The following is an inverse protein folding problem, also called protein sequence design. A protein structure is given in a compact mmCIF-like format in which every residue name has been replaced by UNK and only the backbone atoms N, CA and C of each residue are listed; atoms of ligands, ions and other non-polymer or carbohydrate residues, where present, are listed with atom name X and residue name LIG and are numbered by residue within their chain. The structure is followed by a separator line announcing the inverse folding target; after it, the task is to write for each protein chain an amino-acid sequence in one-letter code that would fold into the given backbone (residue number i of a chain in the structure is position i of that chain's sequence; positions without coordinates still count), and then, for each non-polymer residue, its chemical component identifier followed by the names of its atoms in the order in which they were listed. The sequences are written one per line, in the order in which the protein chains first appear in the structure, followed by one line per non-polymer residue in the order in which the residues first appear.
data_IF_280778927644
#
_entry.id   IF_280778927644
#
_cell.length_a   1.000
_cell.length_b   1.000
_cell.length_c   1.000
_cell.angle_alpha   90.00
_cell.angle_beta   90.00
_cell.angle_gamma   90.00
#
_symmetry.space_group_name_H-M   'P 1'
#
loop_
_entity.id
_entity.type
_entity.pdbx_description
1 polymer ?
#
# COMPACT_ATOMS: atom_id res chain seq x y z
N UNK A 1 -3.35 -32.27 38.86
CA UNK A 1 -2.28 -31.86 38.97
C UNK A 1 -1.89 -31.80 37.57
N UNK A 2 -1.60 -30.88 36.60
CA UNK A 2 -2.14 -30.24 35.12
C UNK A 2 -0.45 -30.94 34.65
N UNK A 3 -0.29 -31.73 33.13
CA UNK A 3 0.55 -31.73 32.44
C UNK A 3 1.44 -30.61 32.63
N UNK A 4 3.00 -31.08 32.80
CA UNK A 4 3.86 -30.23 32.35
C UNK A 4 5.07 -30.34 31.33
N UNK A 5 5.52 -29.12 30.94
CA UNK A 5 6.64 -29.54 29.65
C UNK A 5 8.01 -28.68 30.03
N UNK A 6 8.99 -29.33 29.77
CA UNK A 6 10.29 -28.71 30.20
C UNK A 6 10.42 -27.77 28.58
N UNK A 7 11.23 -26.79 28.68
CA UNK A 7 11.49 -26.02 27.58
C UNK A 7 12.07 -26.84 26.80
N UNK A 8 12.62 -28.12 26.54
CA UNK A 8 12.70 -28.51 25.23
C UNK A 8 12.04 -29.31 24.62
N UNK A 9 11.04 -29.93 25.13
CA UNK A 9 9.15 -30.25 25.17
C UNK A 9 8.64 -29.05 24.23
N UNK A 10 8.64 -28.30 25.03
CA UNK A 10 7.64 -27.24 24.46
C UNK A 10 8.53 -26.56 23.30
N UNK A 11 9.80 -26.71 23.10
CA UNK A 11 10.70 -26.25 21.85
C UNK A 11 9.92 -27.18 20.42
N UNK A 12 10.35 -28.35 21.11
CA UNK A 12 9.53 -29.56 19.98
C UNK A 12 8.38 -29.53 19.58
N UNK A 13 7.46 -28.55 20.05
CA UNK A 13 6.23 -28.54 20.09
C UNK A 13 5.71 -27.96 19.28
N UNK A 14 6.43 -25.96 19.54
CA UNK A 14 6.02 -24.99 19.17
C UNK A 14 6.90 -25.05 17.42
N UNK A 15 8.05 -25.42 17.58
CA UNK A 15 9.37 -25.61 16.64
C UNK A 15 10.08 -24.43 16.92
N UNK A 16 9.27 -23.59 18.03
CA UNK A 16 10.91 -22.79 18.41
C UNK A 16 11.94 -23.04 19.10
N UNK A 17 13.11 -22.16 18.79
CA UNK A 17 14.10 -22.55 19.73
C UNK A 17 14.60 -22.27 20.93
N UNK A 18 15.05 -23.52 21.72
CA UNK A 18 15.11 -22.99 23.45
C UNK A 18 15.68 -21.85 23.33
N UNK A 19 16.88 -21.23 22.47
CA UNK A 19 17.30 -20.00 22.47
C UNK A 19 16.18 -18.77 22.63
N UNK A 20 15.39 -19.07 21.74
CA UNK A 20 14.00 -18.23 21.68
C UNK A 20 13.02 -17.76 22.52
N UNK A 21 13.02 -19.20 23.09
CA UNK A 21 12.46 -19.49 24.47
C UNK A 21 12.62 -18.45 25.68
N UNK A 22 14.27 -18.79 25.90
CA UNK A 22 15.30 -18.17 26.98
C UNK A 22 15.22 -16.80 27.18
N UNK A 23 14.99 -16.31 25.36
CA UNK A 23 14.83 -14.76 25.17
C UNK A 23 13.87 -14.22 25.62
N UNK A 24 12.80 -14.66 25.44
CA UNK A 24 11.01 -14.55 25.66
C UNK A 24 11.02 -14.92 27.29
N UNK A 25 11.88 -15.33 28.16
CA UNK A 25 11.82 -15.27 29.48
C UNK A 25 12.58 -13.96 29.75
N UNK A 26 13.68 -13.84 29.56
CA UNK A 26 14.57 -12.64 29.91
C UNK A 26 14.10 -11.26 29.45
N UNK A 27 12.91 -11.44 28.61
CA UNK A 27 12.38 -9.80 28.26
C UNK A 27 10.76 -10.16 28.56
N UNK A 28 10.48 -11.02 29.40
CA UNK A 28 9.55 -10.99 30.36
C UNK A 28 8.38 -11.56 29.46
N UNK A 29 8.30 -11.41 28.10
CA UNK A 29 7.70 -12.19 27.79
C UNK A 29 6.51 -13.53 27.36
N UNK A 30 7.49 -14.09 27.99
CA UNK A 30 7.14 -15.34 28.07
C UNK A 30 7.51 -16.15 29.36
N UNK A 31 7.34 -16.27 30.39
CA UNK A 31 8.13 -17.19 31.96
C UNK A 31 7.31 -17.86 32.18
N UNK A 32 8.25 -19.33 32.28
CA UNK A 32 8.01 -20.43 32.76
C UNK A 32 7.06 -20.35 33.66
N UNK A 33 6.05 -21.30 34.34
CA UNK A 33 5.27 -21.62 35.37
C UNK A 33 6.15 -21.77 36.60
N UNK A 34 6.92 -21.97 36.19
CA UNK A 34 8.02 -22.49 37.69
C UNK A 34 9.61 -22.80 37.09
N UNK A 35 10.52 -22.42 38.13
CA UNK A 35 11.73 -23.40 38.03
C UNK A 35 11.63 -24.27 38.73
N UNK A 36 12.37 -25.37 38.20
CA UNK A 36 12.37 -27.13 39.10
C UNK A 36 13.57 -26.76 39.99
N UNK A 37 14.00 -27.58 40.65
CA UNK A 37 14.89 -27.32 41.94
C UNK A 37 16.41 -28.13 41.11
N UNK A 38 15.87 -28.56 40.15
CA UNK A 38 17.36 -28.73 39.01
C UNK A 38 17.37 -28.08 37.96
N UNK A 39 17.09 -26.67 38.37
CA UNK A 39 16.75 -25.54 37.37
C UNK A 39 16.39 -25.53 35.86
N UNK A 40 15.63 -26.37 35.78
CA UNK A 40 14.49 -26.81 34.69
C UNK A 40 13.72 -25.89 34.77
N UNK A 41 13.28 -24.86 33.64
CA UNK A 41 11.92 -23.75 32.95
C UNK A 41 11.21 -25.27 32.37
N UNK A 42 9.53 -25.43 33.50
CA UNK A 42 8.55 -25.70 33.66
C UNK A 42 7.47 -25.00 32.76
N UNK A 43 6.66 -25.28 31.93
CA UNK A 43 5.45 -24.84 31.53
C UNK A 43 4.33 -25.38 31.51
N UNK A 44 2.91 -24.68 31.79
CA UNK A 44 1.87 -25.66 32.32
C UNK A 44 1.42 -25.06 30.57
N UNK A 45 -0.36 -25.15 30.55
CA UNK A 45 -1.01 -25.38 29.39
C UNK A 45 -1.71 -23.72 29.08
N UNK A 46 -0.97 -22.75 30.42
CA UNK A 46 -1.60 -21.01 30.31
C UNK A 46 -0.50 -20.96 29.82
N UNK A 47 0.70 -21.20 30.16
CA UNK A 47 2.50 -20.59 29.18
C UNK A 47 2.42 -21.17 28.08
N UNK A 48 1.80 -22.63 27.09
CA UNK A 48 1.59 -22.60 25.84
C UNK A 48 1.07 -21.98 24.87
N UNK A 49 -0.63 -21.69 25.53
CA UNK A 49 -1.16 -20.71 25.67
C UNK A 49 -0.94 -19.66 25.27
N UNK A 50 -0.36 -18.84 25.91
CA UNK A 50 0.58 -17.72 26.04
C UNK A 50 1.50 -17.67 24.72
N UNK A 51 1.94 -18.39 24.38
CA UNK A 51 3.53 -19.01 23.33
C UNK A 51 2.71 -18.94 22.37
N UNK A 52 1.58 -19.74 21.66
CA UNK A 52 0.90 -19.68 20.66
C UNK A 52 0.28 -18.33 20.17
N UNK A 53 0.18 -17.45 21.15
CA UNK A 53 -0.11 -16.11 20.63
C UNK A 53 0.83 -15.35 20.09
N UNK A 54 1.84 -15.62 20.86
CA UNK A 54 3.26 -14.59 20.90
C UNK A 54 3.25 -14.96 19.37
N UNK A 55 3.09 -16.63 19.03
CA UNK A 55 3.88 -16.92 17.78
C UNK A 55 2.87 -16.57 16.62
N UNK A 56 1.38 -16.41 16.79
CA UNK A 56 0.72 -15.65 15.97
C UNK A 56 0.39 -14.05 15.66
N UNK A 57 1.63 -13.63 16.94
CA UNK A 57 1.81 -11.96 16.14
C UNK A 57 3.32 -12.00 15.72
N UNK A 58 4.01 -12.79 15.92
CA UNK A 58 5.31 -12.79 15.06
C UNK A 58 4.70 -13.39 13.36
N UNK A 59 4.33 -13.97 13.04
CA UNK A 59 4.08 -14.60 11.74
C UNK A 59 3.09 -13.50 11.13
N UNK A 60 2.67 -12.78 11.90
CA UNK A 60 2.18 -11.39 11.27
C UNK A 60 2.69 -10.23 11.46
N UNK A 61 4.21 -10.53 11.02
CA UNK A 61 5.03 -9.63 11.61
C UNK A 61 5.45 -8.29 12.75
N UNK A 62 4.53 -8.64 13.86
CA UNK A 62 4.18 -7.74 14.85
C UNK A 62 5.76 -7.63 15.71
N UNK A 63 6.30 -6.39 16.12
CA UNK A 63 7.61 -6.30 16.81
C UNK A 63 7.51 -6.69 18.50
N UNK A 64 8.36 -7.79 18.89
CA UNK A 64 7.95 -8.22 20.17
C UNK A 64 7.73 -6.90 21.26
N UNK A 65 8.24 -5.65 21.46
CA UNK A 65 7.39 -5.20 22.01
C UNK A 65 6.00 -4.70 22.26
N UNK A 66 5.24 -4.34 20.68
CA UNK A 66 4.55 -4.26 20.68
C UNK A 66 3.29 -5.87 21.63
N UNK A 67 4.04 -6.80 21.03
CA UNK A 67 3.35 -8.13 21.28
C UNK A 67 2.87 -8.05 23.14
N UNK A 68 4.52 -7.86 23.54
CA UNK A 68 4.72 -8.00 25.21
C UNK A 68 3.51 -6.27 25.44
N UNK A 69 3.49 -5.39 24.99
CA UNK A 69 2.47 -4.71 25.51
C UNK A 69 0.85 -4.59 25.47
N UNK A 70 0.33 -5.40 24.25
CA UNK A 70 -0.78 -6.17 24.35
C UNK A 70 -1.23 -7.02 25.54
N UNK A 71 -0.41 -7.93 25.45
CA UNK A 71 -0.07 -9.10 26.28
C UNK A 71 -0.22 -8.54 27.92
N UNK A 72 0.08 -7.63 28.42
CA UNK A 72 -0.05 -6.83 29.83
C UNK A 72 -0.72 -5.82 29.68
N UNK A 73 -1.97 -5.48 29.36
CA UNK A 73 -2.93 -4.54 29.39
C UNK A 73 -3.89 -5.35 29.97
N UNK A 74 -4.45 -4.50 31.09
CA UNK A 74 -5.56 -5.15 32.46
C UNK A 74 -6.72 -5.60 31.78
N UNK A 75 -6.89 -5.03 30.83
CA UNK A 75 -8.48 -5.03 29.77
C UNK A 75 -8.68 -6.13 28.56
N UNK A 76 -7.45 -6.47 28.67
CA UNK A 76 -7.33 -7.29 27.54
C UNK A 76 -7.97 -8.61 27.18
N UNK A 77 -9.17 -8.71 26.46
CA UNK A 77 -9.98 -9.65 25.90
C UNK A 77 -9.17 -10.49 24.62
N UNK A 78 -8.80 -11.55 25.36
CA UNK A 78 -7.96 -12.16 25.05
C UNK A 78 -8.78 -13.04 23.45
N UNK A 79 -9.85 -12.95 23.45
CA UNK A 79 -11.30 -13.70 22.80
C UNK A 79 -11.02 -12.69 21.50
N UNK A 80 -11.46 -11.59 21.97
CA UNK A 80 -11.58 -10.33 20.79
C UNK A 80 -10.24 -10.66 19.55
N UNK A 81 -9.03 -10.35 20.71
CA UNK A 81 -7.48 -10.62 19.92
C UNK A 81 -7.39 -11.47 19.23
N UNK A 82 -8.00 -12.68 19.41
CA UNK A 82 -7.59 -13.84 18.28
C UNK A 82 -8.56 -13.77 17.50
N UNK A 83 -9.77 -12.96 17.84
CA UNK A 83 -11.03 -12.59 16.29
C UNK A 83 -10.42 -11.80 15.48
N UNK A 84 -9.80 -10.95 16.10
CA UNK A 84 -9.15 -9.56 15.13
C UNK A 84 -7.73 -10.10 14.56
N UNK A 85 -7.13 -11.29 15.02
CA UNK A 85 -5.81 -11.94 14.50
C UNK A 85 -6.58 -12.92 13.07
N UNK A 86 -7.83 -13.42 13.55
CA UNK A 86 -8.53 -14.63 12.26
C UNK A 86 -9.06 -13.84 11.34
N UNK A 87 -9.09 -12.40 11.59
CA UNK A 87 -9.94 -11.79 10.70
C UNK A 87 -8.52 -10.64 9.74
N UNK A 88 -7.33 -10.68 9.87
CA UNK A 88 -6.09 -10.68 9.51
C UNK A 88 -5.63 -11.30 8.89
N UNK A 89 -5.52 -12.87 9.06
CA UNK A 89 -5.37 -13.96 8.99
C UNK A 89 -6.04 -14.40 7.26
N UNK A 90 -7.37 -14.10 7.37
CA UNK A 90 -8.55 -14.47 6.54
C UNK A 90 -7.97 -13.20 5.44
N UNK A 91 -8.17 -11.81 5.19
CA UNK A 91 -7.57 -10.69 4.74
C UNK A 91 -6.19 -10.98 4.00
N UNK A 92 -5.45 -11.12 4.53
CA UNK A 92 -4.26 -12.64 3.70
C UNK A 92 -4.29 -13.14 3.13
N UNK A 93 -4.97 -13.70 3.35
CA UNK A 93 -5.14 -15.21 2.39
C UNK A 93 -6.33 -15.27 1.24
N UNK A 94 -7.07 -14.19 1.44
CA UNK A 94 -7.81 -13.46 0.54
C UNK A 94 -6.58 -12.28 -0.74
N UNK A 95 -5.77 -11.95 0.24
CA UNK A 95 -4.65 -11.43 -0.81
C UNK A 95 -3.86 -12.08 -1.54
N UNK A 96 -3.53 -12.78 -0.90
CA UNK A 96 -2.77 -14.45 -1.99
C UNK A 96 -3.54 -15.23 -2.75
N UNK A 97 -5.28 -15.39 -2.43
CA UNK A 97 -5.77 -15.95 -3.47
C UNK A 97 -6.24 -14.78 -4.40
N UNK A 98 -6.04 -13.71 -4.59
CA UNK A 98 -5.91 -12.96 -5.56
C UNK A 98 -4.45 -12.74 -6.56
N UNK A 99 -3.56 -12.79 -5.79
CA UNK A 99 -2.74 -12.37 -6.54
C UNK A 99 -2.18 -13.82 -7.17
N UNK A 100 -2.89 -15.34 -6.69
CA UNK A 100 -2.65 -16.90 -7.40
C UNK A 100 -3.98 -16.63 -8.46
N UNK A 101 -4.83 -15.77 -8.65
CA UNK A 101 -5.50 -15.73 -9.61
C UNK A 101 -5.03 -14.67 -10.68
N UNK A 102 -4.37 -13.91 -10.44
CA UNK A 102 -3.44 -13.14 -11.75
C UNK A 102 -2.43 -14.14 -12.47
N UNK A 103 -1.75 -14.70 -11.52
CA UNK A 103 -0.45 -15.26 -11.64
C UNK A 103 -0.94 -16.59 -12.66
N UNK A 104 -2.23 -17.26 -12.05
CA UNK A 104 -2.75 -18.18 -12.84
C UNK A 104 -3.38 -17.94 -14.55
N UNK A 105 -3.80 -16.44 -14.71
CA UNK A 105 -4.46 -15.81 -15.57
C UNK A 105 -3.17 -15.37 -16.69
N UNK A 106 -1.75 -14.70 -15.97
CA UNK A 106 -0.51 -14.76 -16.33
C UNK A 106 -0.12 -15.46 -17.02
N UNK A 107 -0.09 -17.35 -16.63
CA UNK A 107 0.59 -18.15 -16.85
C UNK A 107 -0.45 -18.76 -18.09
N UNK A 108 -1.69 -18.48 -17.97
CA UNK A 108 -2.39 -18.81 -19.58
C UNK A 108 -2.57 -18.71 -20.57
N UNK A 109 -1.85 -17.55 -20.16
CA UNK A 109 -2.15 -16.17 -21.24
C UNK A 109 -0.49 -16.41 -21.86
N UNK A 110 0.36 -16.86 -21.72
CA UNK A 110 1.59 -16.74 -21.75
C UNK A 110 1.57 -18.00 -22.68
N UNK A 111 1.36 -19.32 -21.90
CA UNK A 111 1.53 -20.34 -23.16
C UNK A 111 -0.14 -20.69 -24.39
N UNK A 112 -0.64 -19.95 -24.38
CA UNK A 112 -1.28 -19.20 -25.33
C UNK A 112 -1.23 -18.56 -26.50
N UNK A 113 -0.17 -18.05 -25.96
CA UNK A 113 0.63 -16.71 -26.70
C UNK A 113 -0.13 -15.65 -27.53
N UNK A 114 -1.13 -15.15 -25.97
CA UNK A 114 -2.23 -14.68 -25.81
C UNK A 114 -2.52 -13.44 -25.99
N UNK A 115 -2.20 -12.26 -26.27
CA UNK A 115 -2.26 -10.65 -26.03
C UNK A 115 -2.64 -10.85 -24.78
N UNK A 116 -1.90 -10.26 -23.42
CA UNK A 116 -2.57 -9.79 -22.24
C UNK A 116 -2.92 -7.90 -22.30
N UNK A 117 -4.25 -8.12 -21.90
CA UNK A 117 -4.42 -6.78 -21.12
C UNK A 117 -3.94 -6.24 -19.74
N UNK A 118 -2.99 -5.31 -19.86
CA UNK A 118 -1.78 -4.91 -18.75
C UNK A 118 -2.94 -4.11 -17.73
N UNK A 119 -4.00 -4.29 -17.40
CA UNK A 119 -4.62 -3.72 -16.42
C UNK A 119 -4.90 -5.03 -15.36
N UNK A 120 -4.94 -6.43 -15.99
CA UNK A 120 -5.17 -7.30 -15.22
C UNK A 120 -3.90 -7.66 -14.60
N UNK A 121 -3.01 -7.50 -15.58
CA UNK A 121 -1.40 -7.83 -14.49
C UNK A 121 -1.07 -7.42 -13.22
N UNK A 122 -1.63 -6.41 -13.06
CA UNK A 122 -2.10 -5.79 -11.97
C UNK A 122 -3.03 -5.73 -11.01
N UNK A 123 -4.17 -6.02 -11.25
CA UNK A 123 -5.35 -6.32 -10.67
C UNK A 123 -5.32 -6.86 -9.65
N UNK A 124 -4.70 -7.80 -9.23
CA UNK A 124 -4.65 -8.62 -7.92
C UNK A 124 -3.47 -7.70 -6.62
N UNK A 125 -2.83 -6.69 -7.20
CA UNK A 125 -1.85 -5.85 -6.34
C UNK A 125 -2.62 -4.59 -5.84
N UNK A 126 -4.12 -4.33 -6.33
CA UNK A 126 -4.30 -2.72 -5.98
C UNK A 126 -5.23 -1.89 -4.84
N UNK A 127 -6.34 -2.98 -4.82
CA UNK A 127 -7.26 -2.66 -4.22
C UNK A 127 -7.70 -1.69 -3.04
N UNK A 128 -6.39 -2.19 -1.91
CA UNK A 128 -6.26 -1.66 -0.85
C UNK A 128 -5.68 0.05 -0.55
N UNK A 129 -4.60 -0.40 -1.79
CA UNK A 129 -3.84 1.01 -1.62
C UNK A 129 -4.76 2.82 -2.18
N UNK A 130 -5.68 1.99 -2.78
CA UNK A 130 -6.55 2.67 -3.63
C UNK A 130 -7.62 3.53 -2.48
N UNK A 131 -8.63 2.64 -1.68
CA UNK A 131 -9.17 2.87 -0.56
C UNK A 131 -8.40 4.10 0.43
N UNK A 132 -7.54 3.86 0.77
CA UNK A 132 -6.69 4.31 1.34
C UNK A 132 -6.27 5.86 0.75
N UNK A 133 -6.07 5.48 -0.14
CA UNK A 133 -5.65 6.96 -1.18
C UNK A 133 -6.80 7.78 -1.35
N UNK A 134 -7.74 7.38 -1.72
CA UNK A 134 -9.14 8.02 -1.63
C UNK A 134 -9.95 8.21 -0.77
N UNK A 135 -9.33 7.90 0.40
CA UNK A 135 -9.51 8.35 1.96
C UNK A 135 -9.00 9.58 1.91
N UNK A 136 -7.60 9.55 1.62
CA UNK A 136 -6.57 10.89 1.84
C UNK A 136 -7.21 11.92 1.26
N UNK A 137 -7.32 11.71 -0.16
CA UNK A 137 -7.90 13.11 -0.95
C UNK A 137 -9.49 13.46 -0.31
N UNK A 138 -10.16 12.58 0.20
CA UNK A 138 -11.04 12.86 0.83
C UNK A 138 -11.10 13.98 2.47
N UNK A 139 -9.92 13.78 3.32
CA UNK A 139 -9.61 14.47 4.38
C UNK A 139 -9.06 15.46 3.93
N UNK A 140 -8.10 15.53 3.21
CA UNK A 140 -7.21 16.49 2.96
C UNK A 140 -7.50 17.83 2.20
N UNK A 141 -8.46 17.39 1.23
CA UNK A 141 -9.41 18.46 0.38
C UNK A 141 -10.38 18.66 0.47
N UNK A 142 -11.17 17.71 1.33
CA UNK A 142 -12.64 17.80 1.51
C UNK A 142 -13.63 18.54 0.57
N UNK A 143 -14.97 19.03 0.67
CA UNK A 143 -15.51 19.68 -0.38
C UNK A 143 -16.12 18.52 -1.44
N UNK A 144 -16.61 18.50 -2.55
CA UNK A 144 -16.84 17.76 -3.81
C UNK A 144 -15.72 16.79 -3.78
N UNK A 145 -14.81 16.74 -3.24
CA UNK A 145 -13.94 15.51 -3.52
C UNK A 145 -14.28 13.97 -4.09
N UNK A 146 -15.35 13.30 -2.66
CA UNK A 146 -15.50 12.37 -3.44
C UNK A 146 -16.69 11.79 -4.32
N UNK A 147 -17.34 13.06 -4.76
CA UNK A 147 -18.04 13.58 -6.04
C UNK A 147 -17.18 13.27 -7.01
N UNK A 148 -16.13 14.04 -6.89
CA UNK A 148 -15.01 14.41 -8.47
C UNK A 148 -14.72 12.96 -8.62
N UNK A 149 -14.05 12.11 -7.74
CA UNK A 149 -13.78 10.55 -7.55
C UNK A 149 -14.57 9.49 -8.25
N UNK A 150 -16.13 9.54 -7.29
CA UNK A 150 -16.97 8.98 -8.04
C UNK A 150 -17.01 9.31 -9.87
N UNK A 151 -17.48 11.00 -10.19
CA UNK A 151 -17.44 11.04 -11.47
C UNK A 151 -15.95 10.84 -12.38
N UNK A 152 -14.72 10.48 -11.82
CA UNK A 152 -13.77 9.68 -12.31
C UNK A 152 -13.72 8.35 -12.71
N UNK A 153 -13.73 7.62 -11.95
CA UNK A 153 -14.75 6.05 -12.11
C UNK A 153 -15.56 5.92 -12.56
N UNK A 154 -16.70 6.84 -13.36
CA UNK A 154 -17.92 6.63 -14.00
C UNK A 154 -17.00 7.03 -15.69
N UNK A 155 -16.61 7.99 -15.48
CA UNK A 155 -15.94 8.35 -16.75
C UNK A 155 -14.66 7.51 -17.49
N UNK A 156 -13.78 6.77 -16.40
CA UNK A 156 -13.37 5.37 -17.21
C UNK A 156 -14.25 4.07 -17.28
N UNK A 157 -15.31 3.54 -16.82
CA UNK A 157 -16.22 2.76 -16.52
C UNK A 157 -16.19 2.64 -17.60
N UNK A 158 -15.86 1.84 -18.80
CA UNK A 158 -15.87 1.26 -20.05
C UNK A 158 -14.69 1.46 -21.23
N UNK A 159 -13.95 2.13 -20.38
CA UNK A 159 -12.83 1.49 -21.52
C UNK A 159 -12.16 0.82 -21.71
N UNK A 160 -11.73 0.64 -23.20
CA UNK A 160 -11.07 -0.69 -23.85
C UNK A 160 -9.45 -0.76 -23.49
N UNK A 161 -9.24 -1.54 -23.38
CA UNK A 161 -7.76 -1.63 -23.77
C UNK A 161 -6.78 -0.85 -24.50
N UNK A 162 -7.18 -0.32 -25.64
CA UNK A 162 -6.80 0.95 -26.57
C UNK A 162 -6.64 2.13 -26.19
N UNK A 163 -8.10 2.61 -25.32
CA UNK A 163 -8.18 3.71 -24.58
C UNK A 163 -6.91 4.15 -23.35
N UNK A 164 -6.92 2.91 -22.44
CA UNK A 164 -5.64 2.64 -21.78
C UNK A 164 -4.78 3.09 -22.22
N UNK A 165 -4.01 2.58 -23.57
CA UNK A 165 -2.75 2.59 -24.21
C UNK A 165 -2.63 3.91 -24.44
N UNK A 166 -3.29 4.42 -24.89
CA UNK A 166 -3.67 5.63 -26.04
C UNK A 166 -3.64 6.80 -24.86
N UNK A 167 -4.31 6.85 -23.55
CA UNK A 167 -3.82 7.73 -22.54
C UNK A 167 -2.29 7.41 -21.78
N UNK A 168 -1.92 6.49 -21.61
CA UNK A 168 -0.72 6.23 -21.42
C UNK A 168 0.56 6.53 -22.33
N UNK A 169 -0.12 6.65 -23.50
CA UNK A 169 1.00 7.07 -24.32
C UNK A 169 0.78 8.52 -24.50
N UNK A 170 -0.45 9.35 -24.21
CA UNK A 170 -0.26 10.45 -24.53
C UNK A 170 0.31 11.13 -23.06
N UNK A 171 0.37 10.38 -21.97
CA UNK A 171 0.93 10.95 -21.00
C UNK A 171 2.58 10.69 -20.61
N UNK A 172 2.93 10.55 -21.42
CA UNK A 172 4.39 9.79 -21.63
C UNK A 172 4.98 10.37 -22.72
N UNK A 173 4.10 10.90 -23.77
CA UNK A 173 4.39 12.06 -24.92
C UNK A 173 4.52 13.29 -24.10
N UNK A 174 3.43 13.74 -23.38
CA UNK A 174 3.46 14.99 -22.57
C UNK A 174 4.92 15.24 -21.77
N UNK A 175 5.18 14.15 -20.64
CA UNK A 175 6.37 14.12 -19.87
C UNK A 175 7.49 14.44 -20.44
N UNK A 176 7.69 13.67 -21.37
CA UNK A 176 8.70 13.80 -22.38
C UNK A 176 8.97 15.32 -23.13
N UNK A 177 7.90 15.65 -23.39
CA UNK A 177 7.86 17.22 -24.06
C UNK A 177 8.47 18.26 -23.31
N UNK A 178 7.76 17.81 -21.49
CA UNK A 178 7.95 18.93 -20.74
C UNK A 178 9.34 18.58 -20.07
N UNK A 179 9.74 17.91 -20.21
CA UNK A 179 11.08 16.99 -19.45
C UNK A 179 12.55 17.74 -20.84
N UNK A 180 11.96 17.74 -22.01
CA UNK A 180 12.99 18.42 -22.99
C UNK A 180 12.58 20.29 -22.90
N UNK A 181 11.32 20.50 -22.97
CA UNK A 181 11.20 21.81 -22.58
C UNK A 181 12.10 22.71 -21.41
N UNK A 182 12.05 22.14 -20.35
CA UNK A 182 12.68 22.40 -19.24
C UNK A 182 14.54 21.93 -19.32
N UNK A 183 14.75 21.13 -20.14
CA UNK A 183 16.35 21.11 -20.94
C UNK A 183 17.00 21.53 -21.37
N UNK A 184 15.66 21.79 -22.24
CA UNK A 184 16.47 23.21 -23.27
C UNK A 184 16.19 24.89 -22.72
N UNK A 185 15.85 24.51 -21.02
CA UNK A 185 15.98 26.26 -20.76
C UNK A 185 14.65 26.85 -20.93
N UNK A 186 13.64 26.56 -21.13
CA UNK A 186 12.27 27.35 -21.93
C UNK A 186 11.65 27.25 -20.28
N UNK A 187 11.11 28.67 -20.41
CA UNK A 187 10.23 29.06 -19.26
C UNK A 187 8.94 28.09 -19.42
N UNK A 188 8.51 28.11 -17.97
CA UNK A 188 7.08 27.05 -17.94
C UNK A 188 5.96 27.79 -18.81
N UNK A 189 5.76 29.55 -18.63
CA UNK A 189 4.72 30.25 -19.44
C UNK A 189 4.89 30.39 -21.20
N UNK A 190 6.18 29.50 -21.26
CA UNK A 190 6.36 30.10 -22.42
C UNK A 190 5.21 29.44 -23.59
N UNK A 191 5.18 29.59 -24.74
CA UNK A 191 4.20 29.47 -25.51
C UNK A 191 4.26 27.53 -25.97
N UNK A 192 5.47 27.35 -26.22
CA UNK A 192 6.10 25.63 -26.19
C UNK A 192 5.69 24.83 -25.09
N UNK A 193 6.01 25.28 -23.83
CA UNK A 193 5.37 25.15 -22.60
C UNK A 193 3.85 24.80 -22.15
N UNK A 194 3.20 26.28 -22.63
CA UNK A 194 1.63 25.89 -22.43
C UNK A 194 1.23 25.23 -23.61
N UNK A 195 1.96 24.89 -24.62
CA UNK A 195 0.99 24.04 -25.81
C UNK A 195 1.17 22.40 -25.06
N UNK A 196 1.90 22.38 -24.52
CA UNK A 196 2.60 21.07 -23.71
C UNK A 196 1.19 21.02 -22.14
N UNK A 197 1.20 22.10 -21.40
CA UNK A 197 0.83 22.03 -20.42
C UNK A 197 -1.03 21.62 -20.77
N UNK A 198 -1.65 22.77 -22.25
CA UNK A 198 -2.70 22.48 -22.48
C UNK A 198 -2.95 20.99 -22.97
N UNK A 199 -1.99 20.44 -23.42
CA UNK A 199 -2.38 18.60 -24.18
C UNK A 199 -2.67 18.40 -22.50
N UNK A 200 -1.74 18.49 -21.47
CA UNK A 200 -1.65 17.74 -20.04
C UNK A 200 -2.77 17.92 -19.48
N UNK A 201 -3.44 19.41 -19.59
CA UNK A 201 -5.03 19.36 -19.16
C UNK A 201 -5.87 18.81 -19.97
N UNK A 202 -5.61 18.68 -21.12
CA UNK A 202 -6.66 17.07 -22.04
C UNK A 202 -7.02 16.34 -21.96
N UNK A 203 -5.36 15.98 -21.34
CA UNK A 203 -5.18 14.07 -20.80
C UNK A 203 -6.26 14.05 -19.74
N UNK A 204 -5.66 15.20 -18.17
CA UNK A 204 -6.65 14.47 -17.36
C UNK A 204 -7.72 14.91 -17.66
N UNK A 205 -8.16 15.67 -18.49
CA UNK A 205 -9.78 15.98 -18.94
C UNK A 205 -10.62 14.50 -18.80
N UNK A 206 -9.69 13.95 -19.67
CA UNK A 206 -10.09 12.41 -19.61
C UNK A 206 -10.89 11.50 -18.50
N UNK A 207 -10.32 11.83 -17.30
CA UNK A 207 -10.53 11.42 -15.99
C UNK A 207 -11.84 11.81 -15.26
N UNK A 208 -11.47 13.17 -15.64
CA UNK A 208 -12.92 13.91 -15.29
C UNK A 208 -12.58 15.64 -15.34
N UNK A 209 -13.51 16.75 -15.42
CA UNK A 209 -13.27 17.86 -15.58
C UNK A 209 -12.76 18.99 -15.00
N UNK A 210 -11.61 19.41 -14.65
CA UNK A 210 -11.14 20.64 -13.51
C UNK A 210 -11.78 21.63 -14.27
N UNK A 211 -12.36 22.47 -13.56
CA UNK A 211 -12.08 23.80 -13.73
C UNK A 211 -10.84 24.54 -13.18
N UNK A 212 -10.79 25.93 -13.46
CA UNK A 212 -9.34 26.47 -13.35
C UNK A 212 -9.02 26.46 -11.66
N UNK A 213 -9.59 26.55 -10.74
CA UNK A 213 -9.13 26.17 -9.39
C UNK A 213 -8.63 24.61 -9.24
N UNK A 214 -9.68 24.11 -9.55
CA UNK A 214 -9.10 22.23 -9.42
C UNK A 214 -7.65 22.26 -10.43
N UNK A 215 -7.41 22.56 -11.59
CA UNK A 215 -6.51 22.48 -12.13
C UNK A 215 -5.35 23.28 -11.76
N UNK A 216 -5.53 24.13 -10.82
CA UNK A 216 -4.22 25.06 -10.00
C UNK A 216 -3.70 24.20 -8.49
N UNK A 217 -4.86 23.93 -8.21
CA UNK A 217 -4.92 22.53 -7.08
C UNK A 217 -4.28 21.57 -7.31
N UNK A 218 -4.65 20.98 -8.39
CA UNK A 218 -3.75 19.42 -8.60
C UNK A 218 -2.10 19.77 -9.21
N UNK A 219 -1.81 20.90 -9.40
CA UNK A 219 -0.45 21.20 -9.18
C UNK A 219 0.32 21.31 -7.91
N UNK A 220 -0.52 22.10 -6.55
CA UNK A 220 -0.16 21.89 -5.18
C UNK A 220 0.06 20.45 -4.96
N UNK A 221 -1.05 19.32 -4.99
CA UNK A 221 -1.19 17.97 -5.08
C UNK A 221 -0.18 17.19 -5.49
N UNK A 222 0.50 17.84 -6.69
CA UNK A 222 1.61 16.64 -7.57
C UNK A 222 2.94 17.22 -6.68
N UNK A 223 3.17 18.17 -6.47
CA UNK A 223 4.35 18.68 -5.59
C UNK A 223 4.29 18.56 -4.06
N UNK A 224 3.35 18.24 -3.64
CA UNK A 224 3.09 17.80 -2.02
C UNK A 224 3.40 16.26 -1.93
N UNK A 225 2.74 15.22 -2.61
CA UNK A 225 2.70 13.93 -2.67
C UNK A 225 3.76 13.47 -3.05
N UNK A 226 4.63 12.62 -1.86
CA UNK A 226 6.00 11.86 -2.19
C UNK A 226 5.80 10.87 -3.57
N UNK A 227 4.55 10.35 -3.49
CA UNK A 227 4.11 9.43 -4.89
C UNK A 227 4.57 10.05 -6.30
N UNK A 228 3.95 11.20 -6.37
CA UNK A 228 3.48 11.79 -7.61
C UNK A 228 5.29 12.52 -7.78
N UNK A 229 5.59 13.36 -7.18
CA UNK A 229 6.89 13.66 -7.11
C UNK A 229 8.10 12.87 -7.28
N UNK A 230 7.98 11.94 -6.73
CA UNK A 230 8.71 10.41 -7.04
C UNK A 230 8.60 9.98 -8.43
N UNK A 231 7.51 9.94 -8.97
CA UNK A 231 6.91 9.57 -10.19
C UNK A 231 7.68 10.35 -11.49
N UNK A 232 7.30 12.06 -11.41
CA UNK A 232 7.82 12.77 -12.16
C UNK A 232 9.18 12.76 -12.27
N UNK A 233 10.20 12.81 -11.23
CA UNK A 233 11.60 12.93 -10.80
C UNK A 233 12.53 11.92 -11.59
N UNK A 234 11.74 10.21 -12.29
CA UNK A 234 12.10 9.30 -12.94
C UNK A 234 12.17 9.75 -14.12
N UNK A 235 11.13 10.65 -14.52
CA UNK A 235 11.62 11.19 -16.38
C UNK A 235 12.14 12.20 -15.89
N UNK A 236 12.38 13.43 -15.45
CA UNK A 236 13.62 14.69 -15.37
C UNK A 236 13.50 15.13 -13.73
N UNK A 237 14.16 15.17 -13.17
CA UNK A 237 14.51 15.79 -11.93
C UNK A 237 14.30 17.38 -12.07
N UNK A 238 13.23 17.69 -11.00
CA UNK A 238 12.35 18.88 -10.74
C UNK A 238 10.99 19.25 -11.53
N UNK A 239 10.99 18.18 -12.81
CA UNK A 239 9.77 17.81 -13.56
C UNK A 239 8.60 18.35 -13.07
N UNK A 240 8.27 17.94 -11.69
CA UNK A 240 6.95 18.06 -11.25
C UNK A 240 7.09 19.69 -10.99
N UNK A 241 8.29 20.20 -10.59
CA UNK A 241 7.74 21.67 -10.01
C UNK A 241 7.92 22.53 -11.81
N UNK A 242 8.06 22.41 -12.29
CA UNK A 242 7.93 22.96 -14.01
C UNK A 242 6.84 23.14 -14.49
N UNK A 243 6.06 21.86 -13.95
CA UNK A 243 4.75 21.15 -14.50
C UNK A 243 4.25 22.05 -13.86
N UNK A 244 4.16 22.06 -12.23
CA UNK A 244 3.22 23.14 -11.68
C UNK A 244 3.01 24.20 -11.80
N UNK A 245 4.49 24.81 -12.40
CA UNK A 245 4.10 26.52 -12.62
C UNK A 245 3.29 26.31 -13.98
N UNK A 246 3.88 25.66 -14.62
CA UNK A 246 2.88 25.76 -16.08
C UNK A 246 1.35 25.35 -15.92
N UNK A 247 1.00 24.42 -15.28
CA UNK A 247 -0.31 24.57 -14.55
C UNK A 247 -1.29 25.67 -14.42
N UNK A 248 -0.14 26.05 -13.23
CA UNK A 248 -0.83 27.61 -12.32
C UNK A 248 -0.85 28.56 -13.85
N UNK A 249 0.05 28.83 -14.64
CA UNK A 249 0.10 29.73 -15.63
C UNK A 249 -1.02 29.45 -16.63
N UNK A 250 -1.49 28.15 -17.36
CA UNK A 250 -2.12 27.32 -18.08
C UNK A 250 -4.11 27.54 -17.39
N UNK A 251 -4.00 27.31 -15.57
CA UNK A 251 -5.72 27.45 -14.90
C UNK A 251 -5.99 28.95 -15.09
N UNK A 252 -5.36 29.88 -15.44
CA UNK A 252 -5.94 31.29 -15.59
C UNK A 252 -6.46 31.45 -17.09
N UNK A 253 -6.52 30.66 -18.48
CA UNK A 253 -6.94 30.30 -19.82
C UNK A 253 -8.07 29.65 -19.43
N UNK A 254 -8.55 29.21 -18.62
CA UNK A 254 -9.86 27.90 -18.47
C UNK A 254 -10.65 28.27 -17.71
#
# INVERSE_FOLDING_TARGET
MGQEWTVKQVARLSGVSVRTLHHYDAIGLLKPARVGENGYRLYRREELLRLQQILFHRELEFPLEAIAAVLKAPDFDRIAALRGHRAKLEAQARRYDRLLATLDRTLADLEQEREMDANKLYEGFAPEKQGEYEAWLVDRYGGDMAARIEASKAAVKGWTRADYDAVKAEGDAVNAGLAKAMADGLPADSAAAQALVARHHAWVGRFWTPDATAYSGLADMYQEHPGFRAHYDKVAEGLVDYLAEGMRVFAKTV
#
